data_IF_154276194567
#
_entry.id   IF_154276194567
#
_cell.length_a   1.000
_cell.length_b   1.000
_cell.length_c   1.000
_cell.angle_alpha   90.00
_cell.angle_beta   90.00
_cell.angle_gamma   90.00
#
_symmetry.space_group_name_H-M   'P 1'
#
loop_
_entity.id
_entity.type
_entity.pdbx_description
1 polymer ?
#
# COMPACT_ATOMS: atom_id res chain seq x y z
N UNK A 1 6.09 37.48 2.09
CA UNK A 1 4.88 38.00 2.53
C UNK A 1 6.24 38.97 3.63
N UNK A 2 7.02 38.09 3.99
CA UNK A 2 7.43 39.20 5.18
C UNK A 2 8.09 40.32 4.89
N UNK A 3 9.13 40.14 3.21
CA UNK A 3 9.90 41.32 2.93
C UNK A 3 9.28 41.94 2.48
N UNK A 4 7.59 42.11 2.23
CA UNK A 4 7.05 43.02 1.06
C UNK A 4 6.22 43.72 2.41
N UNK A 5 6.10 43.06 3.48
CA UNK A 5 5.28 43.77 4.43
C UNK A 5 6.44 44.54 5.05
N UNK A 6 7.46 44.22 5.14
CA UNK A 6 9.08 45.02 5.84
C UNK A 6 9.20 46.46 4.28
N UNK A 7 9.11 46.15 3.40
CA UNK A 7 9.80 47.04 2.07
C UNK A 7 8.11 48.60 2.18
N UNK A 8 7.07 47.77 2.42
CA UNK A 8 5.35 48.46 2.92
C UNK A 8 6.25 49.57 3.88
N UNK A 9 6.37 48.88 5.35
CA UNK A 9 6.65 50.00 6.57
C UNK A 9 7.70 51.13 6.26
N UNK A 10 8.84 50.45 5.64
CA UNK A 10 9.65 51.21 5.24
C UNK A 10 9.09 52.30 4.31
N UNK A 11 8.41 51.74 3.32
CA UNK A 11 8.01 53.24 2.57
C UNK A 11 6.87 54.37 3.49
N UNK A 12 6.32 53.67 4.59
CA UNK A 12 5.41 54.77 5.24
C UNK A 12 6.12 55.08 6.41
N UNK A 13 7.27 55.15 6.52
CA UNK A 13 8.10 55.85 7.23
C UNK A 13 9.16 56.68 6.81
N UNK A 14 9.19 56.75 5.20
CA UNK A 14 10.01 57.23 4.48
C UNK A 14 8.94 58.65 4.13
N UNK A 15 7.59 58.30 4.02
CA UNK A 15 6.26 59.08 3.71
C UNK A 15 6.23 59.91 4.89
N UNK A 16 6.02 59.63 5.95
CA UNK A 16 5.84 60.10 7.39
C UNK A 16 7.11 61.13 7.49
N UNK A 17 8.55 60.83 7.34
CA UNK A 17 9.14 61.60 7.36
C UNK A 17 9.84 63.19 6.52
N UNK A 18 8.86 62.72 4.94
CA UNK A 18 8.89 63.89 3.80
C UNK A 18 7.46 64.68 4.45
N UNK A 19 6.50 63.72 5.33
CA UNK A 19 5.41 65.15 5.93
C UNK A 19 5.62 66.16 6.64
N UNK A 20 6.15 65.80 7.92
CA UNK A 20 7.02 66.27 8.88
C UNK A 20 8.04 67.66 8.22
N UNK A 21 8.83 67.27 7.19
CA UNK A 21 9.63 68.27 6.57
C UNK A 21 9.27 69.25 5.86
N UNK A 22 7.98 68.74 5.63
CA UNK A 22 7.11 69.99 4.56
C UNK A 22 6.09 70.65 5.45
N UNK A 23 5.49 69.87 6.35
CA UNK A 23 5.11 70.97 7.67
C UNK A 23 6.00 71.64 8.39
N UNK A 24 7.50 71.68 8.61
CA UNK A 24 8.55 72.34 8.82
C UNK A 24 8.60 73.66 8.39
N UNK A 25 8.67 73.29 7.01
CA UNK A 25 8.56 74.13 5.89
C UNK A 25 7.72 75.21 5.76
N UNK A 26 6.52 74.84 6.07
CA UNK A 26 5.19 75.81 6.47
C UNK A 26 5.25 76.34 7.57
N UNK A 27 6.19 76.59 8.87
CA UNK A 27 6.47 76.79 9.96
C UNK A 27 5.13 76.42 11.03
N UNK A 28 5.05 75.08 10.50
CA UNK A 28 4.15 74.33 11.73
C UNK A 28 5.21 73.10 12.22
N UNK A 29 5.71 73.21 13.29
CA UNK A 29 6.62 72.25 14.33
C UNK A 29 5.36 71.49 14.46
N UNK A 30 5.59 69.81 14.06
CA UNK A 30 5.00 69.01 14.32
C UNK A 30 5.72 67.94 14.84
N UNK A 31 5.48 67.62 15.93
CA UNK A 31 6.03 66.52 17.02
C UNK A 31 5.90 65.00 16.43
N UNK A 32 6.82 63.65 16.37
CA UNK A 32 6.32 62.77 15.64
C UNK A 32 4.92 62.00 16.32
N UNK A 33 4.32 61.95 17.55
CA UNK A 33 3.19 61.47 18.06
C UNK A 33 2.05 62.45 17.42
N UNK A 34 2.09 63.48 17.31
CA UNK A 34 1.12 64.58 16.61
C UNK A 34 0.83 64.80 14.77
N UNK A 35 2.38 64.04 13.94
CA UNK A 35 2.02 63.73 12.99
C UNK A 35 1.33 62.15 13.25
N UNK A 36 1.24 61.64 13.72
CA UNK A 36 0.59 59.98 14.03
C UNK A 36 -0.94 60.38 14.03
N UNK A 37 -0.98 61.16 14.91
CA UNK A 37 -2.70 61.49 15.32
C UNK A 37 -3.16 61.92 14.05
N UNK A 38 -2.43 63.18 13.33
CA UNK A 38 -2.91 63.89 12.19
C UNK A 38 -3.43 62.41 10.76
N UNK A 39 -2.07 61.45 10.55
CA UNK A 39 -2.27 60.30 9.49
C UNK A 39 -3.64 59.56 9.81
N UNK A 40 -3.67 59.12 11.40
CA UNK A 40 -4.75 58.22 11.85
C UNK A 40 -6.05 58.69 11.64
N UNK A 41 -6.20 60.63 11.47
CA UNK A 41 -7.80 61.37 11.68
C UNK A 41 -8.46 60.76 10.23
N UNK A 42 -7.54 60.53 9.19
CA UNK A 42 -7.63 59.88 7.59
C UNK A 42 -8.78 61.33 7.09
N UNK A 43 -8.11 62.40 7.42
CA UNK A 43 -8.55 63.67 7.38
C UNK A 43 -7.60 64.29 6.36
N UNK A 44 -7.47 64.47 5.08
CA UNK A 44 -6.46 66.00 4.79
C UNK A 44 -6.79 67.05 4.93
N UNK A 45 -7.76 67.55 5.49
CA UNK A 45 -7.94 68.61 5.78
C UNK A 45 -7.06 69.28 6.86
N UNK A 46 -6.74 68.20 7.52
CA UNK A 46 -5.97 68.97 9.54
C UNK A 46 -4.35 69.16 8.57
N UNK A 47 -4.19 68.60 7.32
CA UNK A 47 -2.71 69.32 7.37
C UNK A 47 -2.99 70.90 6.53
N UNK A 48 -4.28 71.09 5.57
CA UNK A 48 -4.44 72.33 5.41
C UNK A 48 -5.39 73.27 6.67
N UNK A 49 -5.32 72.77 7.70
CA UNK A 49 -5.81 73.39 8.98
C UNK A 49 -4.19 74.48 10.09
N UNK A 50 -4.35 75.16 9.49
CA UNK A 50 -3.57 76.45 9.89
C UNK A 50 -1.91 76.83 8.89
N UNK A 51 -2.22 76.53 7.66
CA UNK A 51 -1.08 76.39 6.63
C UNK A 51 -1.52 77.99 5.83
N UNK A 52 -2.60 77.98 5.52
CA UNK A 52 -3.64 78.93 4.80
C UNK A 52 -2.65 80.63 5.27
N UNK A 53 -2.64 80.64 6.78
CA UNK A 53 -2.45 81.91 7.28
C UNK A 53 -0.94 82.32 6.56
N UNK A 54 0.04 81.30 6.65
CA UNK A 54 1.65 81.58 6.36
C UNK A 54 1.96 82.08 5.13
N UNK A 55 0.96 82.62 4.39
CA UNK A 55 1.63 82.79 2.42
C UNK A 55 2.22 81.94 2.10
N UNK A 56 2.53 80.39 2.48
CA UNK A 56 3.04 79.33 2.60
C UNK A 56 3.01 78.72 0.83
N UNK A 57 3.21 78.38 -0.17
CA UNK A 57 3.41 77.79 -0.95
C UNK A 57 2.10 76.28 -1.23
N UNK A 58 1.58 76.43 -2.06
CA UNK A 58 0.45 75.64 -2.70
C UNK A 58 1.35 74.00 -2.83
N UNK A 59 2.11 74.49 -3.04
CA UNK A 59 3.33 73.53 -3.79
C UNK A 59 3.67 72.42 -2.50
N UNK A 60 4.32 72.84 -1.40
CA UNK A 60 4.10 71.74 0.17
C UNK A 60 2.85 71.34 0.15
N UNK A 61 1.86 71.61 0.31
CA UNK A 61 0.56 71.32 0.63
C UNK A 61 -0.59 70.40 -0.22
N UNK A 62 0.10 70.23 -1.80
CA UNK A 62 0.08 69.21 -2.44
C UNK A 62 1.01 68.31 -2.62
N UNK A 63 2.13 68.28 -2.14
CA UNK A 63 2.95 67.18 -1.75
C UNK A 63 2.67 66.46 -0.68
N UNK A 64 2.21 67.05 0.67
CA UNK A 64 1.83 66.41 1.61
C UNK A 64 0.65 65.95 1.26
N UNK A 65 -0.12 66.61 0.70
CA UNK A 65 -1.88 65.65 -0.02
C UNK A 65 -1.66 64.78 -0.71
N UNK A 66 -0.34 64.38 -1.43
CA UNK A 66 0.13 62.83 -2.41
C UNK A 66 0.88 62.07 -1.10
N UNK A 67 1.73 62.79 -0.55
CA UNK A 67 2.45 61.39 0.35
C UNK A 67 0.81 60.99 1.68
N UNK A 68 0.29 61.77 1.97
CA UNK A 68 -0.94 60.96 2.64
C UNK A 68 -1.59 60.21 1.70
N UNK A 69 -2.35 60.09 0.79
CA UNK A 69 -2.12 59.67 -0.29
C UNK A 69 -1.82 58.52 -0.24
N UNK A 70 -0.55 58.33 -0.71
CA UNK A 70 0.23 57.08 -1.00
C UNK A 70 0.38 56.51 0.77
N UNK A 71 0.37 56.91 2.24
CA UNK A 71 -0.06 56.21 2.77
C UNK A 71 -0.58 55.36 3.14
N UNK A 72 -1.98 55.96 2.70
CA UNK A 72 -3.71 55.70 2.81
C UNK A 72 -3.56 54.17 1.95
N UNK A 73 -2.91 54.24 0.59
CA UNK A 73 -3.15 52.91 -0.35
C UNK A 73 -2.58 51.95 0.43
N UNK A 74 -1.01 52.46 1.10
CA UNK A 74 0.19 51.44 1.55
C UNK A 74 -0.95 51.00 2.53
N UNK A 75 -1.94 51.57 3.58
CA UNK A 75 -2.41 51.22 5.28
C UNK A 75 -3.42 50.04 4.33
N UNK A 76 -4.12 50.43 2.80
CA UNK A 76 -4.98 49.23 2.66
C UNK A 76 -4.51 48.06 1.98
N UNK A 77 -3.41 48.14 1.34
CA UNK A 77 -2.48 46.64 0.98
C UNK A 77 -2.18 46.14 2.21
N UNK A 78 -1.73 46.70 2.98
CA UNK A 78 -1.00 45.97 4.40
C UNK A 78 -2.42 45.43 5.19
N UNK A 79 -3.19 45.96 4.95
CA UNK A 79 -5.18 45.13 5.04
C UNK A 79 -5.23 44.00 4.45
N UNK A 80 -5.40 44.15 3.10
CA UNK A 80 -5.54 43.00 2.36
C UNK A 80 -4.57 41.92 3.09
N UNK A 81 -3.56 41.63 3.25
CA UNK A 81 -2.00 41.09 3.32
C UNK A 81 -2.18 40.58 4.43
N UNK A 82 -2.92 41.35 5.45
CA UNK A 82 -3.08 40.82 6.75
C UNK A 82 -4.18 40.19 6.49
N UNK A 83 -5.80 40.28 6.26
CA UNK A 83 -6.28 39.53 5.46
C UNK A 83 -5.74 37.96 5.01
N UNK A 84 -4.99 38.47 4.17
CA UNK A 84 -4.17 37.03 3.69
C UNK A 84 -3.57 36.16 4.64
N UNK A 85 -2.78 36.73 5.47
CA UNK A 85 -2.50 36.15 6.34
C UNK A 85 -2.99 35.15 7.32
N UNK A 86 -4.14 36.02 7.61
CA UNK A 86 -5.22 34.86 8.77
C UNK A 86 -5.68 34.12 7.83
N UNK A 87 -6.11 34.25 6.62
CA UNK A 87 -6.65 33.07 6.12
C UNK A 87 -5.77 31.93 5.44
N UNK A 88 -4.39 32.26 5.15
CA UNK A 88 -3.61 31.29 5.08
C UNK A 88 -3.02 30.46 6.82
N UNK A 89 -3.24 31.40 7.34
CA UNK A 89 -3.08 30.49 9.02
C UNK A 89 -4.09 29.57 9.04
N UNK A 90 -5.57 29.94 8.94
CA UNK A 90 -6.38 28.79 8.50
C UNK A 90 -6.13 27.61 7.67
N UNK A 91 -5.94 28.14 6.85
CA UNK A 91 -5.94 27.16 5.91
C UNK A 91 -4.52 26.19 6.04
N UNK A 92 -3.40 26.75 6.85
CA UNK A 92 -2.42 26.04 7.24
C UNK A 92 -2.65 24.97 8.78
N UNK A 93 -3.30 25.56 9.52
CA UNK A 93 -4.30 24.90 10.49
C UNK A 93 -5.03 23.83 10.42
N UNK A 94 -5.81 24.00 9.22
CA UNK A 94 -6.92 23.13 8.85
C UNK A 94 -6.04 21.82 7.72
N UNK A 95 -5.18 22.19 7.23
CA UNK A 95 -4.28 21.46 6.44
C UNK A 95 -3.19 20.55 7.43
N UNK A 96 -3.44 20.58 8.60
CA UNK A 96 -2.55 20.08 9.91
C UNK A 96 -2.72 18.02 9.52
N UNK A 97 -4.14 18.20 9.17
CA UNK A 97 -4.47 17.00 8.98
C UNK A 97 -4.21 16.36 7.53
N UNK A 98 -3.57 16.97 6.70
CA UNK A 98 -3.15 16.27 5.38
C UNK A 98 -1.62 16.09 5.57
N UNK A 99 -1.03 16.50 6.03
CA UNK A 99 0.65 15.81 6.25
C UNK A 99 0.13 14.45 6.81
N UNK A 100 -1.03 13.98 7.98
CA UNK A 100 -1.38 12.55 7.81
C UNK A 100 -0.92 11.52 6.97
N UNK A 101 -1.92 12.39 5.59
CA UNK A 101 -1.78 11.17 4.44
C UNK A 101 -0.67 10.86 3.82
N UNK A 102 0.47 11.54 4.22
CA UNK A 102 1.66 10.91 3.51
C UNK A 102 2.27 9.45 4.39
N UNK A 103 2.26 9.95 6.19
CA UNK A 103 2.39 9.25 6.50
C UNK A 103 1.23 7.86 6.59
N UNK A 104 0.46 7.91 6.43
CA UNK A 104 -1.22 7.16 6.48
C UNK A 104 -0.41 6.32 5.60
N UNK A 105 -0.40 6.92 4.41
CA UNK A 105 -0.18 6.09 3.38
C UNK A 105 1.15 5.35 3.12
N UNK A 106 2.17 5.88 3.47
CA UNK A 106 3.31 5.01 4.01
C UNK A 106 3.38 3.97 4.80
N UNK A 107 2.24 4.44 6.10
CA UNK A 107 2.34 3.11 7.34
C UNK A 107 1.33 1.69 6.24
N UNK A 108 0.05 2.12 6.03
CA UNK A 108 -0.50 1.30 5.06
C UNK A 108 0.38 0.46 4.21
N UNK A 109 1.19 0.62 3.34
CA UNK A 109 2.50 0.49 2.37
C UNK A 109 3.24 -0.13 2.83
N UNK A 110 3.93 0.09 4.27
CA UNK A 110 4.53 -1.35 5.58
C UNK A 110 3.77 -2.23 5.34
N UNK A 111 2.84 -2.04 6.28
CA UNK A 111 1.85 -3.49 6.47
C UNK A 111 1.49 -4.52 5.26
N UNK A 112 1.36 -3.95 4.25
CA UNK A 112 1.04 -4.44 2.83
C UNK A 112 2.35 -5.19 2.76
N UNK A 113 3.59 -4.60 2.80
CA UNK A 113 4.68 -5.21 2.40
C UNK A 113 5.24 -6.38 3.54
N UNK A 114 5.10 -6.03 4.93
CA UNK A 114 5.26 -7.00 5.63
C UNK A 114 4.34 -8.02 5.34
N UNK A 115 2.94 -8.34 5.35
CA UNK A 115 1.71 -9.54 4.89
C UNK A 115 2.78 -10.43 3.96
N UNK A 116 2.58 -9.50 2.67
CA UNK A 116 3.24 -9.62 1.20
C UNK A 116 4.93 -10.54 1.48
N UNK A 117 5.38 -9.89 2.68
CA UNK A 117 6.65 -10.88 3.12
C UNK A 117 5.79 -12.19 3.66
N UNK A 118 5.47 -12.61 4.48
CA UNK A 118 5.14 -13.38 5.00
C UNK A 118 4.11 -14.59 4.09
N UNK A 119 3.53 -14.43 3.45
CA UNK A 119 2.30 -14.86 2.46
C UNK A 119 4.08 -15.89 1.60
N UNK A 120 5.04 -14.58 1.09
CA UNK A 120 6.15 -15.22 0.01
C UNK A 120 7.02 -15.93 0.47
N UNK A 121 6.75 -15.99 2.04
CA UNK A 121 7.96 -16.51 2.72
C UNK A 121 7.24 -17.99 2.71
N UNK A 122 6.08 -18.28 2.80
CA UNK A 122 5.21 -19.43 3.19
C UNK A 122 5.03 -20.43 1.19
N UNK A 123 4.66 -19.30 0.24
CA UNK A 123 4.44 -19.95 -0.89
C UNK A 123 5.84 -20.34 -1.01
N UNK A 124 7.22 -19.96 -0.81
CA UNK A 124 8.49 -20.46 -1.55
C UNK A 124 8.40 -21.77 -0.04
N UNK A 125 8.09 -22.10 0.86
CA UNK A 125 8.10 -23.26 1.51
C UNK A 125 7.16 -24.23 1.08
N UNK A 126 5.58 -24.00 0.44
CA UNK A 126 5.12 -24.70 -0.19
C UNK A 126 6.02 -25.25 -0.99
N UNK A 127 6.06 -24.21 -2.20
CA UNK A 127 7.18 -24.97 -3.06
C UNK A 127 7.76 -26.06 -3.12
N UNK A 128 8.66 -25.51 -2.21
CA UNK A 128 10.32 -26.17 -1.76
C UNK A 128 9.72 -27.54 -1.44
N UNK A 129 9.25 -27.96 -0.62
CA UNK A 129 7.83 -28.67 0.07
C UNK A 129 7.48 -29.60 -1.27
N UNK A 130 6.46 -28.99 -1.95
CA UNK A 130 5.65 -29.74 -3.28
C UNK A 130 7.11 -30.29 -4.15
N UNK A 131 8.08 -29.92 -4.14
CA UNK A 131 9.14 -30.09 -5.50
C UNK A 131 9.94 -31.37 -4.80
N UNK A 132 9.80 -31.52 -3.27
CA UNK A 132 10.53 -32.57 -2.75
C UNK A 132 10.01 -33.88 -2.72
N UNK A 133 8.66 -33.44 -2.05
CA UNK A 133 7.81 -34.44 -1.04
C UNK A 133 7.24 -35.17 -2.48
N UNK A 134 6.20 -34.18 -3.41
CA UNK A 134 5.53 -34.52 -4.45
C UNK A 134 6.16 -35.80 -5.71
N UNK A 135 7.65 -35.96 -5.53
CA UNK A 135 8.08 -37.12 -6.60
C UNK A 135 8.53 -38.03 -5.48
N UNK A 136 8.54 -37.68 -4.65
CA UNK A 136 9.15 -39.25 -3.36
C UNK A 136 7.59 -39.56 -3.13
N UNK A 137 6.54 -39.10 -3.17
CA UNK A 137 5.05 -39.49 -2.60
C UNK A 137 4.79 -40.23 -3.78
N UNK A 138 5.03 -39.80 -4.96
CA UNK A 138 4.51 -40.58 -6.14
C UNK A 138 5.32 -41.69 -6.42
N UNK A 139 6.65 -41.79 -6.28
CA UNK A 139 7.49 -42.70 -6.34
C UNK A 139 6.82 -44.12 -5.22
N UNK A 140 6.65 -43.65 -4.19
CA UNK A 140 6.37 -44.62 -3.23
C UNK A 140 5.07 -45.46 -3.50
N UNK A 141 4.32 -44.57 -4.16
CA UNK A 141 2.85 -45.17 -4.67
C UNK A 141 3.01 -45.55 -5.33
N UNK A 142 3.75 -45.43 -6.40
CA UNK A 142 3.61 -46.45 -7.85
C UNK A 142 4.52 -48.22 -7.25
N UNK A 143 5.50 -47.68 -6.07
CA UNK A 143 6.32 -48.66 -5.70
C UNK A 143 5.61 -49.92 -5.26
N UNK A 144 4.68 -49.04 -4.19
CA UNK A 144 3.52 -49.85 -3.54
C UNK A 144 2.58 -50.34 -4.22
N UNK A 145 2.00 -50.11 -5.33
CA UNK A 145 1.30 -50.23 -6.10
C UNK A 145 1.78 -52.04 -7.01
N UNK A 146 3.29 -51.51 -7.32
CA UNK A 146 3.86 -52.64 -8.54
C UNK A 146 4.01 -53.35 -6.94
N UNK A 147 4.09 -53.41 -5.93
CA UNK A 147 4.52 -54.98 -4.85
C UNK A 147 3.28 -55.88 -4.34
N UNK A 148 2.01 -54.49 -4.83
CA UNK A 148 0.62 -55.39 -4.29
C UNK A 148 0.56 -56.01 -6.04
N UNK A 149 0.59 -56.01 -7.05
CA UNK A 149 0.62 -56.89 -7.85
C UNK A 149 1.44 -57.93 -8.17
N UNK A 150 3.01 -57.79 -7.85
CA UNK A 150 3.70 -58.95 -7.42
C UNK A 150 3.22 -59.90 -6.37
N UNK A 151 3.04 -59.35 -5.06
CA UNK A 151 2.07 -60.02 -4.48
C UNK A 151 0.75 -61.17 -4.77
N UNK A 152 0.37 -60.56 -5.67
CA UNK A 152 -1.19 -60.95 -5.98
C UNK A 152 -0.61 -62.29 -7.30
N UNK A 153 0.23 -61.81 -7.61
CA UNK A 153 0.77 -62.75 -8.61
C UNK A 153 1.38 -64.15 -8.04
N UNK A 154 2.17 -63.80 -7.05
CA UNK A 154 3.20 -64.68 -6.38
C UNK A 154 1.98 -65.94 -5.57
N UNK A 155 0.56 -65.00 -5.22
CA UNK A 155 -0.18 -65.96 -4.70
C UNK A 155 -0.53 -66.82 -5.45
N UNK A 156 -1.42 -66.26 -6.58
CA UNK A 156 -1.61 -66.95 -7.84
C UNK A 156 -1.34 -68.30 -8.38
N UNK A 157 0.06 -67.97 -8.62
CA UNK A 157 1.06 -68.86 -9.53
C UNK A 157 1.45 -69.91 -7.43
N UNK A 158 1.34 -69.53 -6.87
CA UNK A 158 1.12 -70.95 -5.70
C UNK A 158 0.18 -71.48 -5.60
N UNK A 159 -1.04 -70.90 -5.80
CA UNK A 159 -2.44 -71.47 -5.87
C UNK A 159 -2.61 -72.88 -6.92
N UNK A 160 -1.71 -72.09 -8.62
CA UNK A 160 -1.97 -72.80 -9.73
C UNK A 160 -1.26 -74.20 -9.36
N UNK A 161 0.00 -73.97 -8.35
CA UNK A 161 0.85 -75.01 -8.58
C UNK A 161 0.52 -76.50 -7.56
N UNK A 162 -0.61 -75.84 -6.34
CA UNK A 162 -1.13 -76.67 -5.22
C UNK A 162 -1.93 -77.42 -6.15
N UNK A 163 -3.06 -76.27 -7.25
CA UNK A 163 -3.95 -77.33 -7.92
C UNK A 163 -3.30 -78.23 -8.90
N UNK A 164 -1.97 -78.22 -9.37
CA UNK A 164 -1.55 -79.08 -10.38
C UNK A 164 -0.91 -80.54 -9.49
N UNK A 165 -0.56 -79.81 -8.57
CA UNK A 165 0.01 -81.36 -7.77
C UNK A 165 -1.35 -82.12 -7.11
N UNK A 166 -2.14 -81.86 -6.87
CA UNK A 166 -3.74 -82.33 -6.66
C UNK A 166 -4.12 -83.22 -7.93
N UNK A 167 -4.09 -82.51 -8.77
CA UNK A 167 -4.68 -83.11 -10.50
C UNK A 167 -3.29 -83.99 -10.55
N UNK A 168 -2.70 -83.91 -10.31
CA UNK A 168 -1.75 -84.85 -10.72
C UNK A 168 -2.25 -86.61 -10.12
N UNK A 169 -2.50 -85.87 -8.58
CA UNK A 169 -2.21 -87.21 -7.76
C UNK A 169 -3.75 -88.27 -7.79
N UNK A 170 -4.63 -87.13 -8.24
CA UNK A 170 -5.82 -87.75 -8.94
C UNK A 170 -6.30 -88.80 -10.19
N UNK A 171 -5.17 -88.29 -10.84
CA UNK A 171 -4.80 -88.63 -12.08
C UNK A 171 -4.19 -90.03 -12.23
N UNK A 172 -3.22 -90.20 -11.35
CA UNK A 172 -2.41 -90.98 -10.93
C UNK A 172 -3.53 -92.02 -10.42
N UNK A 173 -4.07 -92.13 -9.26
CA UNK A 173 -5.30 -92.57 -8.68
C UNK A 173 -6.21 -93.41 -10.05
N UNK A 174 -6.92 -92.56 -10.60
CA UNK A 174 -7.81 -93.02 -11.56
C UNK A 174 -7.24 -93.81 -12.62
N UNK A 175 -5.64 -93.69 -12.64
CA UNK A 175 -5.28 -94.36 -13.62
C UNK A 175 -5.01 -96.11 -13.53
N UNK A 176 -4.64 -96.23 -11.45
CA UNK A 176 -4.34 -96.99 -11.24
C UNK A 176 -5.56 -98.10 -11.35
N UNK A 177 -6.83 -97.10 -10.85
CA UNK A 177 -8.23 -97.58 -10.40
C UNK A 177 -8.76 -98.30 -11.89
N UNK A 178 -8.21 -97.69 -13.04
CA UNK A 178 -8.69 -97.97 -14.34
C UNK A 178 -7.87 -99.57 -14.81
N UNK A 179 -6.55 -98.94 -14.37
CA UNK A 179 -5.97 -100.68 -14.60
C UNK A 179 -6.28 -102.02 -13.99
N UNK A 180 -6.52 -101.68 -12.44
CA UNK A 180 -7.17 -102.63 -11.95
C UNK A 180 -8.59 -103.14 -12.59
N UNK A 181 -9.63 -102.47 -12.77
CA UNK A 181 -10.95 -102.77 -13.51
C UNK A 181 -10.53 -103.52 -15.08
N UNK A 182 -9.40 -103.01 -15.53
CA UNK A 182 -9.34 -103.68 -16.85
C UNK A 182 -8.92 -105.26 -16.39
N UNK A 183 -8.42 -105.48 -15.30
CA UNK A 183 -7.90 -107.03 -14.86
C UNK A 183 -8.51 -107.82 -14.53
N UNK A 184 -9.67 -106.98 -13.80
CA UNK A 184 -11.20 -108.04 -13.38
C UNK A 184 -11.77 -108.29 -14.51
N UNK A 185 -11.94 -107.44 -15.30
CA UNK A 185 -12.62 -107.82 -16.97
C UNK A 185 -12.16 -109.08 -17.21
N UNK A 186 -10.91 -108.84 -17.51
CA UNK A 186 -9.75 -110.15 -17.92
C UNK A 186 -9.93 -111.45 -17.37
N UNK A 187 -9.82 -111.22 -16.38
CA UNK A 187 -9.92 -112.78 -15.47
C UNK A 187 -11.46 -112.73 -15.22
N UNK A 188 -12.99 -111.76 -15.37
CA UNK A 188 -14.06 -112.32 -15.47
C UNK A 188 -14.32 -113.21 -16.80
N UNK A 189 -13.74 -112.51 -17.93
CA UNK A 189 -13.80 -113.22 -19.50
C UNK A 189 -13.06 -114.69 -19.75
N UNK A 190 -12.05 -114.48 -18.91
CA UNK A 190 -10.93 -115.57 -18.98
C UNK A 190 -11.71 -116.69 -18.20
N UNK A 191 -12.11 -116.80 -17.02
CA UNK A 191 -12.94 -118.11 -16.12
C UNK A 191 -14.45 -118.19 -17.36
N UNK A 192 -15.40 -117.64 -17.68
CA UNK A 192 -16.94 -117.50 -18.35
C UNK A 192 -16.26 -118.36 -19.69
N UNK A 193 -15.30 -117.75 -20.25
CA UNK A 193 -14.62 -118.66 -21.85
C UNK A 193 -14.07 -120.29 -21.07
N UNK A 194 -13.09 -120.30 -19.39
CA UNK A 194 -12.89 -121.52 -19.60
C UNK A 194 -13.61 -122.60 -18.85
N UNK A 195 -14.61 -121.92 -18.39
CA UNK A 195 -16.09 -123.05 -17.82
C UNK A 195 -16.36 -123.27 -19.32
N UNK A 196 -16.94 -123.37 -20.53
CA UNK A 196 -17.42 -123.89 -21.31
C UNK A 196 -16.78 -124.10 -22.55
N UNK A 197 -15.31 -125.37 -22.14
CA UNK A 197 -15.12 -126.41 -22.71
C UNK A 197 -14.40 -127.35 -21.92
#
# INVERSE_FOLDING_TARGET
MTKYNEAQVDFRERSKGRIQRQLEITGKATTDEELEEMLESGNSAVFTAGIVDAGVSKQALSEIEARHKDIVRLESSIKELHDMFVDIAMLVESQGDIVDNIEQNVSKSVDHIIVAKEQTKKAVRHRTKARKGGMIERIESNMDQSVGFVERAVADTKKAAKFQQEARRKMVIIVVVVVVLLALLALIIGLSVGVKS
#
